data_IF_515644056063
#
_entry.id   IF_515644056063
#
_cell.length_a   1.000
_cell.length_b   1.000
_cell.length_c   1.000
_cell.angle_alpha   90.00
_cell.angle_beta   90.00
_cell.angle_gamma   90.00
#
_symmetry.space_group_name_H-M   'P 1'
#
loop_
_entity.id
_entity.type
_entity.pdbx_description
1 polymer ?
#
# COMPACT_ATOMS: atom_id res chain seq x y z
N UNK A 1 4.85 9.33 -0.87
CA UNK A 1 5.01 8.05 -1.64
C UNK A 1 5.46 8.92 -2.94
N UNK A 2 5.87 8.12 -4.14
CA UNK A 2 5.79 8.91 -5.31
C UNK A 2 4.52 9.14 -6.24
N UNK A 3 3.63 8.50 -6.30
CA UNK A 3 2.46 9.76 -6.57
C UNK A 3 2.58 10.99 -6.03
N UNK A 4 2.31 11.60 -4.80
CA UNK A 4 2.57 12.63 -4.07
C UNK A 4 3.71 13.70 -4.80
N UNK A 5 4.56 12.99 -4.86
CA UNK A 5 5.83 13.77 -5.65
C UNK A 5 5.18 14.25 -7.34
N UNK A 6 4.38 13.11 -7.24
CA UNK A 6 3.91 13.81 -8.97
C UNK A 6 2.66 14.76 -8.79
N UNK A 7 1.75 14.51 -7.84
CA UNK A 7 0.52 15.33 -7.34
C UNK A 7 1.03 16.44 -7.39
N UNK A 8 1.92 17.09 -6.19
CA UNK A 8 2.31 17.98 -5.55
C UNK A 8 3.75 18.47 -6.09
N UNK A 9 4.69 17.76 -7.10
CA UNK A 9 5.44 18.51 -7.55
C UNK A 9 7.23 17.80 -6.61
N UNK A 10 7.95 18.03 -7.53
CA UNK A 10 9.67 17.48 -6.64
C UNK A 10 10.06 18.37 -5.73
N UNK A 11 10.30 18.18 -4.87
CA UNK A 11 10.91 18.87 -3.93
C UNK A 11 12.20 19.18 -4.05
N UNK A 12 13.03 20.04 -3.90
CA UNK A 12 14.38 20.40 -3.87
C UNK A 12 15.28 19.56 -2.75
N UNK A 13 14.76 19.74 -1.65
CA UNK A 13 16.08 19.32 -0.96
C UNK A 13 15.04 18.51 0.62
N UNK A 14 15.33 18.04 1.29
CA UNK A 14 14.92 17.23 2.50
C UNK A 14 13.93 18.36 3.65
N UNK A 15 14.07 19.07 3.26
CA UNK A 15 13.18 20.18 3.71
C UNK A 15 11.98 21.14 2.89
N UNK A 16 12.20 21.29 1.61
CA UNK A 16 11.68 22.41 0.51
C UNK A 16 10.53 21.72 0.18
N UNK A 17 9.18 22.20 0.85
CA UNK A 17 8.00 21.61 0.25
C UNK A 17 7.52 22.82 -1.14
N UNK A 18 7.70 21.97 -1.89
CA UNK A 18 7.48 22.72 -3.47
C UNK A 18 6.07 22.76 -3.73
N UNK A 19 5.61 21.99 -2.95
CA UNK A 19 4.07 21.89 -3.70
C UNK A 19 3.20 22.53 -2.74
N UNK A 20 1.98 22.53 -2.93
CA UNK A 20 0.75 22.96 -1.96
C UNK A 20 0.21 22.57 -0.97
N UNK A 21 0.05 20.65 -1.57
CA UNK A 21 -0.57 20.42 -0.60
C UNK A 21 0.49 19.89 0.69
N UNK A 22 1.74 19.65 0.00
CA UNK A 22 2.97 19.52 1.36
C UNK A 22 2.73 20.60 2.48
N UNK A 23 3.08 21.95 1.71
CA UNK A 23 3.31 23.10 2.26
C UNK A 23 2.07 23.31 3.45
N UNK A 24 0.80 22.71 2.97
CA UNK A 24 -0.31 22.57 4.41
C UNK A 24 -0.18 21.47 5.12
N UNK A 25 0.86 20.70 4.49
CA UNK A 25 0.44 19.44 5.80
C UNK A 25 1.21 19.82 7.07
N UNK A 26 2.13 20.78 7.42
CA UNK A 26 2.57 21.42 8.50
C UNK A 26 1.55 22.33 8.90
N UNK A 27 1.08 22.12 10.11
CA UNK A 27 0.14 22.51 10.92
C UNK A 27 -1.47 22.28 10.59
N UNK A 28 -1.26 21.27 9.99
CA UNK A 28 -2.96 20.66 9.67
C UNK A 28 -3.75 20.29 10.88
N UNK A 29 -3.00 19.91 11.82
CA UNK A 29 -3.70 19.65 13.09
C UNK A 29 -4.27 20.28 13.99
N UNK A 30 -3.87 21.65 13.69
CA UNK A 30 -4.61 23.69 14.05
C UNK A 30 -5.86 23.41 13.38
N UNK A 31 -6.13 23.26 12.11
CA UNK A 31 -7.06 23.63 11.12
C UNK A 31 -8.44 22.73 11.59
N UNK A 32 -9.60 23.76 11.16
CA UNK A 32 -10.74 23.47 11.92
C UNK A 32 -11.53 22.13 10.91
N UNK A 33 -12.51 21.48 11.81
CA UNK A 33 -13.09 20.35 10.94
C UNK A 33 -14.00 20.95 9.95
N UNK A 34 -13.57 20.41 8.77
CA UNK A 34 -15.40 21.00 7.74
C UNK A 34 -15.96 20.01 6.94
N UNK A 35 -17.17 19.69 6.28
CA UNK A 35 -18.00 19.10 6.14
C UNK A 35 -16.94 18.29 4.95
N UNK A 36 -17.14 16.96 4.94
CA UNK A 36 -16.57 16.13 4.04
C UNK A 36 -16.58 14.87 3.37
N UNK A 37 -17.10 14.52 2.06
CA UNK A 37 -17.92 13.09 1.49
C UNK A 37 -16.73 12.15 2.14
N UNK A 38 -18.06 11.15 2.25
CA UNK A 38 -17.55 9.77 2.56
C UNK A 38 -16.63 9.07 1.46
N UNK A 39 -15.52 8.41 1.90
CA UNK A 39 -14.71 7.66 0.48
C UNK A 39 -14.75 6.44 1.40
N UNK A 40 -15.13 5.31 0.18
CA UNK A 40 -14.96 3.52 0.31
C UNK A 40 -13.53 3.37 1.15
N UNK A 41 -13.22 2.93 2.46
CA UNK A 41 -12.42 2.28 2.91
C UNK A 41 -12.16 0.69 2.70
N UNK A 42 -11.43 -0.04 2.20
CA UNK A 42 -11.63 -1.54 2.80
C UNK A 42 -10.54 -2.04 4.10
N UNK A 43 -10.80 -1.43 5.21
CA UNK A 43 -9.90 -2.21 6.17
C UNK A 43 -10.13 -3.21 6.73
N UNK A 44 -8.96 -4.30 7.13
CA UNK A 44 -9.42 -5.54 7.65
C UNK A 44 -9.78 -5.11 9.14
N UNK A 45 -10.30 -6.77 9.55
CA UNK A 45 -10.76 -6.74 10.89
C UNK A 45 -9.37 -6.78 11.63
N UNK A 46 -9.33 -5.59 12.78
CA UNK A 46 -7.72 -5.58 13.20
C UNK A 46 -7.99 -5.38 15.11
N UNK A 47 -7.96 -6.59 15.52
CA UNK A 47 -7.66 -5.51 17.12
C UNK A 47 -6.51 -4.30 17.54
N UNK A 48 -7.38 -3.33 18.01
CA UNK A 48 -7.09 -1.96 18.28
C UNK A 48 -5.48 -2.02 19.39
N UNK A 49 -5.79 -3.27 20.12
CA UNK A 49 -5.01 -2.70 21.49
C UNK A 49 -3.39 -3.00 21.04
N UNK A 50 -2.71 -3.96 20.74
CA UNK A 50 -1.65 -3.85 19.53
C UNK A 50 -0.74 -2.08 19.00
N UNK A 51 -2.18 -1.55 18.61
CA UNK A 51 -1.46 -0.58 17.77
C UNK A 51 -0.82 0.19 18.28
N UNK A 52 0.35 1.35 17.82
CA UNK A 52 0.66 2.79 18.51
C UNK A 52 0.20 3.33 18.30
N UNK A 53 0.49 4.51 18.83
CA UNK A 53 -0.41 6.03 19.00
C UNK A 53 -1.12 6.52 17.33
N UNK A 54 0.25 6.19 16.44
CA UNK A 54 0.04 6.75 14.76
C UNK A 54 -1.16 6.26 14.31
N UNK A 55 -0.75 4.38 14.55
CA UNK A 55 -1.39 3.48 14.15
C UNK A 55 -2.94 3.38 14.45
N UNK A 56 -3.28 3.62 15.69
CA UNK A 56 -4.33 3.86 16.21
C UNK A 56 -5.21 5.25 15.31
N UNK A 57 -4.30 6.55 15.27
CA UNK A 57 -4.67 7.61 14.74
C UNK A 57 -5.33 7.17 13.10
N UNK A 58 -4.39 6.53 12.70
CA UNK A 58 -4.39 5.79 10.96
C UNK A 58 -5.54 4.87 10.68
N UNK A 59 -5.91 4.34 12.11
CA UNK A 59 -7.47 3.16 11.68
C UNK A 59 -8.34 4.14 11.95
N UNK A 60 -8.45 4.82 12.92
CA UNK A 60 -9.72 5.95 13.26
C UNK A 60 -9.87 6.98 12.41
N UNK A 61 -9.18 7.59 12.04
CA UNK A 61 -9.33 8.41 10.66
C UNK A 61 -9.96 8.10 9.36
N UNK A 62 -9.02 6.48 9.33
CA UNK A 62 -9.74 5.98 7.85
C UNK A 62 -11.48 5.60 8.38
N UNK A 63 -11.62 5.23 9.12
CA UNK A 63 -13.00 4.80 9.40
C UNK A 63 -14.04 6.20 9.66
N UNK A 64 -13.25 7.14 9.96
CA UNK A 64 -14.07 8.65 10.24
C UNK A 64 -14.47 9.20 8.50
N UNK A 65 -13.38 8.67 7.91
CA UNK A 65 -13.20 9.62 6.34
C UNK A 65 -14.43 8.56 5.41
N UNK A 66 -14.40 6.97 6.07
CA UNK A 66 -15.31 5.92 5.66
C UNK A 66 -16.47 6.39 6.00
N UNK A 67 -16.97 6.63 6.80
CA UNK A 67 -18.46 6.69 7.50
C UNK A 67 -18.49 8.16 7.11
N UNK A 68 -18.09 8.97 6.84
CA UNK A 68 -18.57 10.41 6.61
C UNK A 68 -18.72 11.22 8.21
N UNK A 69 -18.30 10.13 9.30
CA UNK A 69 -18.69 11.03 10.69
C UNK A 69 -16.99 11.12 11.09
N UNK A 70 -16.57 12.41 11.93
CA UNK A 70 -15.23 12.45 12.61
C UNK A 70 -15.67 13.23 13.68
N UNK A 71 -15.00 12.07 14.90
CA UNK A 71 -15.55 13.02 16.40
C UNK A 71 -14.55 14.23 16.43
N UNK A 72 -14.83 15.12 16.97
CA UNK A 72 -13.87 16.47 17.49
C UNK A 72 -12.35 16.43 18.05
N UNK A 73 -12.91 15.00 18.98
CA UNK A 73 -11.79 14.75 19.68
C UNK A 73 -10.43 13.88 18.90
N UNK A 74 -11.21 13.39 17.83
CA UNK A 74 -10.01 12.48 16.96
C UNK A 74 -9.15 13.58 16.04
N UNK A 75 -10.00 15.08 15.90
CA UNK A 75 -9.96 15.64 14.83
C UNK A 75 -8.79 16.49 15.35
N UNK A 76 -9.50 16.50 17.16
CA UNK A 76 -7.86 17.57 17.82
C UNK A 76 -6.61 16.44 18.27
N UNK A 77 -6.36 15.51 17.95
CA UNK A 77 -5.61 14.37 18.28
C UNK A 77 -4.37 15.27 17.27
N UNK A 78 -3.27 15.22 18.40
CA UNK A 78 -1.70 15.58 17.84
C UNK A 78 -0.97 14.66 17.36
N UNK A 79 -0.32 14.93 16.69
CA UNK A 79 0.10 13.69 15.25
C UNK A 79 1.47 13.75 15.56
N UNK A 80 2.56 12.72 15.79
CA UNK A 80 3.98 12.92 15.56
C UNK A 80 4.45 13.68 14.92
N UNK A 81 5.34 14.55 14.78
CA UNK A 81 6.70 15.15 14.49
C UNK A 81 6.81 15.09 12.41
N UNK A 82 6.49 15.84 11.58
CA UNK A 82 6.03 15.21 10.33
C UNK A 82 7.72 14.79 10.11
N UNK A 83 7.44 13.56 9.85
CA UNK A 83 8.88 13.28 9.09
C UNK A 83 8.62 12.61 7.63
N UNK A 84 8.99 12.65 6.52
CA UNK A 84 8.49 12.51 4.65
C UNK A 84 9.07 11.19 4.77
N UNK A 85 10.36 10.94 5.42
CA UNK A 85 10.43 9.31 5.67
C UNK A 85 9.72 8.43 6.33
N UNK A 86 9.14 8.83 7.32
CA UNK A 86 8.10 7.87 7.92
C UNK A 86 6.64 8.09 7.29
N UNK A 87 6.21 7.35 6.54
CA UNK A 87 5.10 7.68 5.72
C UNK A 87 3.60 7.32 6.39
N UNK A 88 3.54 6.80 7.37
CA UNK A 88 2.39 6.38 8.11
C UNK A 88 2.11 8.11 9.20
N UNK A 89 3.15 8.95 9.04
CA UNK A 89 2.86 10.38 9.54
C UNK A 89 2.40 11.32 8.57
N UNK A 90 3.22 10.83 7.26
CA UNK A 90 2.91 11.64 6.12
C UNK A 90 0.96 11.37 5.84
N UNK A 91 0.29 10.13 5.48
CA UNK A 91 -0.78 9.87 5.20
C UNK A 91 -1.39 10.19 6.74
N UNK A 92 -1.08 10.22 7.81
CA UNK A 92 -2.10 10.81 8.60
C UNK A 92 -2.64 12.02 8.44
N UNK A 93 -1.33 12.87 8.31
CA UNK A 93 -1.62 14.36 7.70
C UNK A 93 -2.54 14.76 6.43
N UNK A 94 -1.96 13.86 5.66
CA UNK A 94 -3.17 13.83 4.35
C UNK A 94 -4.82 13.96 4.50
N UNK A 95 -4.59 12.93 5.65
CA UNK A 95 -5.75 12.30 6.07
C UNK A 95 -6.47 13.54 6.31
N UNK A 96 -6.01 14.21 7.70
CA UNK A 96 -6.31 14.91 8.58
C UNK A 96 -6.16 16.57 7.79
N UNK A 97 -5.74 16.81 6.74
CA UNK A 97 -5.76 18.35 6.16
C UNK A 97 -7.16 17.46 4.96
N UNK A 98 -7.43 16.48 4.30
CA UNK A 98 -8.54 16.47 3.73
C UNK A 98 -9.71 16.51 4.69
N UNK A 99 -10.27 16.47 5.78
CA UNK A 99 -11.26 16.66 6.85
C UNK A 99 -11.22 18.43 7.51
N UNK A 100 -9.91 18.70 6.96
CA UNK A 100 -9.81 20.23 7.11
C UNK A 100 -10.08 21.18 5.75
N UNK A 101 -10.05 21.02 4.64
CA UNK A 101 -10.63 21.31 3.88
C UNK A 101 -11.91 21.27 3.16
N UNK A 102 -12.66 22.07 3.09
CA UNK A 102 -13.95 22.74 2.65
C UNK A 102 -14.07 22.37 1.16
N UNK A 103 -12.96 22.48 0.36
CA UNK A 103 -13.19 22.26 -1.02
C UNK A 103 -11.77 21.87 -1.26
N UNK A 104 -11.62 20.88 -1.12
CA UNK A 104 -9.99 20.14 -1.43
C UNK A 104 -10.20 19.48 -2.92
N UNK A 105 -9.05 20.04 -3.46
CA UNK A 105 -8.46 19.76 -4.94
C UNK A 105 -8.36 18.73 -5.22
N UNK A 106 -8.82 18.52 -6.48
CA UNK A 106 -8.88 17.22 -6.95
C UNK A 106 -7.20 16.38 -6.90
N UNK A 107 -6.21 17.16 -6.67
CA UNK A 107 -4.66 16.42 -6.23
C UNK A 107 -5.00 15.67 -4.60
N UNK A 108 -5.62 16.42 -4.16
CA UNK A 108 -5.68 15.80 -2.30
C UNK A 108 -6.26 14.58 -2.22
N UNK A 109 -7.93 14.94 -3.01
CA UNK A 109 -8.89 13.84 -3.61
C UNK A 109 -8.11 12.54 -3.86
N UNK A 110 -7.58 12.65 -4.79
CA UNK A 110 -6.64 11.74 -5.50
C UNK A 110 -5.66 10.84 -4.49
N UNK A 111 -4.97 11.56 -3.20
CA UNK A 111 -4.11 11.26 -2.52
C UNK A 111 -4.85 10.63 -1.20
N UNK A 112 -5.83 11.14 -1.37
CA UNK A 112 -6.89 10.14 0.07
C UNK A 112 -7.92 8.88 -0.24
N UNK A 113 -8.13 9.01 -1.79
CA UNK A 113 -8.80 7.77 -2.44
C UNK A 113 -7.43 6.91 -2.41
N UNK A 114 -6.47 7.48 -2.98
CA UNK A 114 -5.25 6.67 -3.07
C UNK A 114 -4.90 5.87 -1.30
N UNK A 115 -4.66 6.37 -0.59
CA UNK A 115 -4.73 5.96 0.88
C UNK A 115 -5.28 4.99 1.33
N UNK A 116 -6.67 5.23 1.50
CA UNK A 116 -8.03 4.41 1.58
C UNK A 116 -7.79 3.24 1.30
N UNK A 117 -7.90 3.42 0.13
CA UNK A 117 -8.10 2.55 -1.24
C UNK A 117 -6.75 1.10 -1.62
N UNK A 118 -5.86 1.80 -1.51
CA UNK A 118 -4.55 1.11 -1.72
C UNK A 118 -3.95 0.67 -0.55
N UNK A 119 -3.30 2.33 0.36
CA UNK A 119 -2.17 2.15 1.03
C UNK A 119 -2.89 1.89 2.44
N UNK A 120 -4.00 1.65 2.81
CA UNK A 120 -4.27 1.53 4.51
C UNK A 120 -4.73 -0.40 4.38
N UNK A 121 -5.87 -0.40 3.63
CA UNK A 121 -5.64 -2.53 3.67
C UNK A 121 -4.25 -2.88 3.57
N UNK A 122 -3.36 -2.30 2.68
CA UNK A 122 -2.53 -2.75 2.77
C UNK A 122 -1.23 -2.83 3.68
N UNK A 123 -1.29 -1.73 4.71
CA UNK A 123 -0.21 -1.37 5.90
C UNK A 123 -0.82 -2.29 6.73
N UNK A 124 -2.15 -2.25 6.99
CA UNK A 124 -2.89 -3.32 7.93
C UNK A 124 -3.20 -4.44 7.73
N UNK A 125 -3.01 -5.28 6.95
CA UNK A 125 -2.20 -6.94 6.22
C UNK A 125 -0.62 -6.60 6.31
N UNK A 126 -0.59 -5.98 6.45
CA UNK A 126 1.37 -6.32 6.34
C UNK A 126 1.34 -6.21 7.80
N UNK A 127 0.54 -5.59 8.86
CA UNK A 127 0.66 -5.61 10.24
C UNK A 127 0.17 -6.72 10.85
N UNK A 128 -0.66 -7.29 10.14
CA UNK A 128 -1.44 -8.65 10.83
C UNK A 128 -0.83 -9.73 9.87
N UNK A 129 0.35 -9.90 9.04
CA UNK A 129 0.91 -10.99 8.69
C UNK A 129 2.25 -10.64 8.07
N UNK A 130 2.41 -10.73 9.33
CA UNK A 130 4.37 -10.38 8.96
C UNK A 130 5.28 -11.16 8.38
N UNK A 131 4.37 -12.71 8.23
CA UNK A 131 5.33 -13.54 7.52
C UNK A 131 5.66 -13.79 6.30
N UNK A 132 6.70 -14.24 5.60
CA UNK A 132 7.15 -14.23 4.15
C UNK A 132 6.01 -15.16 3.93
N UNK A 133 5.45 -15.92 3.68
CA UNK A 133 4.40 -16.63 3.66
C UNK A 133 3.20 -15.70 3.02
N UNK A 134 2.93 -14.54 3.58
CA UNK A 134 1.90 -13.77 3.06
C UNK A 134 2.28 -12.56 1.94
N UNK A 135 3.93 -12.39 1.84
CA UNK A 135 4.35 -11.52 1.38
C UNK A 135 3.89 -11.17 -0.23
N UNK A 136 3.78 -12.55 -0.91
CA UNK A 136 3.60 -12.55 -2.70
C UNK A 136 2.14 -12.30 -2.43
N UNK A 137 1.29 -12.73 -1.73
CA UNK A 137 -0.41 -11.98 -1.28
C UNK A 137 -0.48 -10.65 -1.19
N UNK A 138 0.47 -10.30 -0.51
CA UNK A 138 0.25 -8.66 0.13
C UNK A 138 0.82 -7.97 -1.75
N UNK A 139 1.52 -8.49 -1.94
CA UNK A 139 1.84 -7.62 -3.17
C UNK A 139 1.22 -7.58 -4.55
N UNK A 140 0.13 -8.49 -4.57
CA UNK A 140 -0.52 -9.41 -5.19
C UNK A 140 -1.93 -8.04 -5.13
N UNK A 141 -2.34 -7.93 -4.27
CA UNK A 141 -3.70 -7.36 -3.63
C UNK A 141 -2.75 -5.55 -3.53
N UNK A 142 -1.71 -5.46 -3.55
CA UNK A 142 -1.02 -3.91 -3.92
C UNK A 142 -1.14 -3.92 -5.51
N UNK A 143 -0.80 -4.63 -6.37
CA UNK A 143 -0.94 -4.04 -8.07
C UNK A 143 -2.57 -4.29 -7.99
N UNK A 144 -3.16 -5.42 -7.81
CA UNK A 144 -4.85 -5.61 -7.61
C UNK A 144 -5.57 -4.20 -7.41
N UNK A 145 -5.49 -3.73 -6.27
CA UNK A 145 -5.68 -2.64 -5.52
C UNK A 145 -5.76 -1.17 -6.56
N UNK A 146 -4.39 -1.50 -7.00
CA UNK A 146 -3.68 -0.36 -7.59
C UNK A 146 -4.46 0.52 -9.23
N UNK A 147 -4.70 -0.90 -9.58
CA UNK A 147 -5.30 -1.62 -11.28
C UNK A 147 -6.39 0.35 -11.25
N UNK A 148 -7.64 0.65 -10.55
CA UNK A 148 -8.35 1.23 -10.80
C UNK A 148 -7.55 3.29 -10.82
N UNK A 149 -6.46 2.98 -10.81
CA UNK A 149 -5.88 4.62 -10.67
C UNK A 149 -5.91 4.74 -12.32
N UNK A 150 -5.87 6.17 -12.44
CA UNK A 150 -5.41 6.61 -14.12
C UNK A 150 -4.13 6.09 -14.58
N UNK A 151 -3.80 5.48 -15.80
CA UNK A 151 -2.13 5.26 -16.23
C UNK A 151 -1.37 6.45 -15.65
N UNK A 152 -1.57 7.31 -15.76
CA UNK A 152 -0.45 8.54 -15.46
C UNK A 152 0.26 8.03 -14.53
N UNK A 153 -0.76 7.79 -12.97
CA UNK A 153 -0.53 7.39 -11.79
C UNK A 153 -0.26 5.81 -11.87
N UNK A 154 -0.76 4.42 -12.37
CA UNK A 154 -0.05 3.64 -12.72
C UNK A 154 1.26 3.33 -13.00
N UNK A 155 1.64 3.95 -13.94
CA UNK A 155 3.23 4.24 -14.35
C UNK A 155 3.80 4.64 -13.36
N UNK A 156 3.12 5.05 -12.11
CA UNK A 156 4.62 5.56 -10.95
C UNK A 156 4.62 4.18 -10.04
N UNK A 157 3.26 4.16 -10.26
CA UNK A 157 3.67 2.55 -8.89
C UNK A 157 4.28 1.37 -9.77
N UNK A 158 3.80 1.24 -11.37
CA UNK A 158 4.74 0.44 -11.76
C UNK A 158 5.97 0.29 -11.87
N UNK A 159 6.86 1.77 -11.21
CA UNK A 159 7.67 1.89 -11.43
C UNK A 159 8.41 1.62 -10.15
N UNK A 160 7.40 1.33 -8.74
CA UNK A 160 7.74 0.51 -7.51
C UNK A 160 8.01 -0.70 -7.66
N UNK A 161 7.00 -1.44 -8.60
CA UNK A 161 7.06 -3.00 -8.79
C UNK A 161 8.28 -3.81 -8.74
N UNK A 162 9.50 -3.54 -9.75
CA UNK A 162 10.70 -4.23 -9.62
C UNK A 162 11.50 -3.76 -8.52
N UNK A 163 11.69 -2.54 -7.99
CA UNK A 163 11.97 -2.74 -6.38
C UNK A 163 11.63 -3.42 -5.35
N UNK A 164 10.21 -3.97 -5.31
CA UNK A 164 9.61 -4.78 -4.82
C UNK A 164 9.47 -6.43 -5.66
N UNK A 165 10.00 -6.97 -6.48
CA UNK A 165 10.08 -7.62 -6.99
C UNK A 165 10.39 -9.19 -5.74
N UNK A 166 11.31 -8.90 -5.14
CA UNK A 166 11.43 -10.03 -4.34
C UNK A 166 10.36 -11.11 -3.70
N UNK A 167 9.62 -10.13 -3.45
CA UNK A 167 7.94 -10.82 -2.93
C UNK A 167 7.61 -11.58 -3.68
N UNK A 168 7.84 -11.61 -5.63
CA UNK A 168 7.25 -12.31 -6.70
C UNK A 168 8.84 -13.39 -6.88
N UNK A 169 9.56 -13.54 -5.89
CA UNK A 169 10.69 -14.47 -6.39
C UNK A 169 9.26 -16.14 -6.67
N UNK A 170 9.90 -16.86 -7.48
CA UNK A 170 9.47 -18.22 -7.67
C UNK A 170 9.34 -18.77 -6.11
N UNK A 171 9.98 -18.88 -5.20
CA UNK A 171 10.50 -19.69 -4.02
C UNK A 171 9.02 -18.47 -3.05
N UNK A 172 8.85 -17.74 -2.97
CA UNK A 172 7.98 -16.46 -2.18
C UNK A 172 6.95 -16.85 -2.38
N UNK A 173 6.42 -17.26 -4.11
CA UNK A 173 5.36 -16.95 -4.29
C UNK A 173 4.44 -18.76 -4.09
N UNK A 174 5.44 -19.77 -3.96
CA UNK A 174 5.50 -20.96 -4.05
C UNK A 174 5.02 -21.40 -2.68
N UNK A 175 5.73 -20.15 -1.55
CA UNK A 175 5.74 -20.31 0.06
C UNK A 175 4.10 -19.85 -0.35
N UNK A 176 3.77 -18.95 -0.69
CA UNK A 176 2.34 -18.27 -0.49
C UNK A 176 1.48 -19.13 -0.83
N UNK A 177 1.62 -19.69 -1.71
CA UNK A 177 0.64 -20.68 -2.73
C UNK A 177 0.43 -22.00 -1.45
N UNK A 178 1.46 -22.88 -0.75
CA UNK A 178 1.71 -23.58 -0.17
C UNK A 178 0.21 -23.78 1.20
N UNK A 179 0.04 -22.62 1.65
CA UNK A 179 -0.38 -21.75 2.85
C UNK A 179 -2.13 -21.08 2.34
N UNK A 180 -1.79 -21.34 1.29
CA UNK A 180 -3.37 -20.89 0.81
C UNK A 180 -4.64 -21.54 1.21
N UNK A 181 -5.80 -20.90 1.56
CA UNK A 181 -6.84 -21.41 1.99
C UNK A 181 -7.61 -22.70 1.17
N UNK A 182 -7.43 -22.87 -0.45
CA UNK A 182 -7.30 -23.86 -1.11
C UNK A 182 -7.14 -24.80 -1.36
N UNK A 183 -7.49 -26.00 -1.35
CA UNK A 183 -6.35 -27.29 -1.33
C UNK A 183 -6.06 -27.44 -2.55
N UNK A 184 -6.74 -27.08 -3.99
CA UNK A 184 -6.02 -27.47 -5.06
C UNK A 184 -4.79 -26.29 -5.10
N UNK A 185 -4.92 -25.08 -4.82
CA UNK A 185 -3.29 -24.01 -4.44
C UNK A 185 -2.51 -24.75 -3.93
N UNK A 186 -2.51 -25.49 -2.71
CA UNK A 186 -1.71 -25.57 -1.92
C UNK A 186 -1.19 -27.29 -2.85
N UNK A 187 -1.57 -28.10 -3.05
CA UNK A 187 -1.33 -29.06 -3.87
C UNK A 187 -1.04 -28.84 -5.21
N UNK A 188 -1.13 -27.80 -5.73
CA UNK A 188 -0.25 -27.17 -7.35
C UNK A 188 0.94 -27.00 -6.77
N UNK A 189 1.22 -26.40 -5.66
CA UNK A 189 2.31 -25.45 -4.93
C UNK A 189 3.70 -26.31 -4.57
N UNK A 190 2.68 -28.00 -3.96
CA UNK A 190 3.54 -28.64 -3.72
C UNK A 190 3.90 -29.48 -4.58
N UNK A 191 3.71 -29.90 -5.73
CA UNK A 191 3.98 -30.18 -6.58
C UNK A 191 4.92 -29.50 -8.04
N UNK A 192 5.20 -28.07 -7.69
CA UNK A 192 5.96 -27.33 -8.15
C UNK A 192 7.32 -27.86 -7.64
N UNK A 193 7.12 -27.45 -6.18
CA UNK A 193 8.29 -27.37 -5.22
C UNK A 193 8.61 -28.46 -5.44
N UNK A 194 8.44 -30.18 -5.61
CA UNK A 194 8.78 -31.10 -5.64
C UNK A 194 9.71 -31.19 -6.74
N UNK A 195 8.96 -30.84 -7.95
CA UNK A 195 9.93 -30.69 -9.50
C UNK A 195 10.64 -30.21 -9.45
N UNK A 196 10.89 -28.97 -9.01
CA UNK A 196 11.93 -28.07 -9.06
C UNK A 196 13.18 -28.23 -8.10
N UNK A 197 12.87 -29.75 -6.93
CA UNK A 197 14.20 -30.37 -6.61
C UNK A 197 14.38 -31.59 -7.47
N UNK A 198 13.69 -32.31 -8.44
CA UNK A 198 14.60 -32.87 -9.42
C UNK A 198 15.16 -32.60 -10.25
N UNK A 199 14.82 -30.84 -11.03
CA UNK A 199 15.86 -30.32 -12.04
C UNK A 199 17.10 -29.75 -11.04
N UNK A 200 18.35 -31.07 -11.26
CA UNK A 200 19.43 -30.05 -10.73
C UNK A 200 20.25 -29.16 -10.71
N UNK A 201 21.19 -28.57 -10.19
CA UNK A 201 21.42 -27.21 -9.83
C UNK A 201 22.16 -26.58 -11.62
N UNK A 202 22.65 -27.80 -12.42
CA UNK A 202 23.02 -27.17 -13.89
C UNK A 202 21.84 -26.52 -14.63
N UNK A 203 20.55 -26.58 -14.47
CA UNK A 203 19.46 -26.08 -15.69
C UNK A 203 19.29 -24.43 -14.47
N UNK A 204 19.74 -23.68 -13.39
CA UNK A 204 19.17 -23.06 -12.53
C UNK A 204 19.38 -21.63 -13.26
N UNK A 205 20.62 -21.96 -14.13
CA UNK A 205 20.69 -20.21 -15.47
C UNK A 205 18.73 -20.15 -16.25
N UNK A 206 18.05 -19.36 -15.41
CA UNK A 206 17.28 -19.00 -15.98
C UNK A 206 16.07 -19.20 -16.34
N UNK A 207 15.45 -19.45 -14.38
CA UNK A 207 13.59 -19.70 -14.74
C UNK A 207 12.92 -18.54 -14.45
N UNK A 208 12.38 -17.77 -15.25
CA UNK A 208 11.53 -17.10 -15.00
C UNK A 208 10.25 -17.01 -14.74
N UNK A 209 9.13 -17.15 -13.43
CA UNK A 209 7.61 -17.19 -13.33
C UNK A 209 7.31 -16.22 -14.09
N UNK A 210 6.86 -16.48 -15.50
CA UNK A 210 6.07 -15.49 -15.80
C UNK A 210 4.65 -15.52 -15.66
N UNK A 211 3.74 -14.44 -14.61
CA UNK A 211 2.74 -14.03 -14.48
C UNK A 211 2.33 -13.96 -15.51
N UNK A 212 1.80 -14.74 -16.55
CA UNK A 212 0.35 -14.97 -17.35
C UNK A 212 -0.83 -15.07 -16.65
N UNK A 213 -1.74 -15.08 -17.42
CA UNK A 213 -3.29 -16.04 -16.42
C UNK A 213 -3.35 -17.24 -16.31
N UNK A 214 -2.10 -17.66 -17.22
CA UNK A 214 -1.81 -19.31 -16.89
C UNK A 214 -0.37 -19.60 -16.03
N UNK A 215 -0.64 -19.51 -14.57
CA UNK A 215 1.25 -19.53 -14.10
C UNK A 215 1.71 -20.78 -14.73
N UNK A 216 2.80 -20.32 -15.61
CA UNK A 216 3.47 -21.14 -15.96
C UNK A 216 5.00 -21.11 -16.29
N UNK A 217 5.77 -22.49 -15.70
CA UNK A 217 6.83 -22.12 -15.75
C UNK A 217 7.63 -22.53 -17.17
N UNK A 218 8.07 -21.39 -17.65
CA UNK A 218 8.81 -21.40 -18.86
C UNK A 218 10.13 -20.93 -18.45
N UNK A 219 10.75 -22.03 -19.78
CA UNK A 219 12.17 -21.32 -19.34
C UNK A 219 12.82 -19.86 -20.00
N UNK A 220 13.64 -19.58 -19.20
CA UNK A 220 14.09 -18.09 -20.40
C UNK A 220 14.98 -18.29 -20.59
N UNK A 221 15.23 -18.61 -22.21
CA UNK A 221 15.98 -18.70 -22.86
C UNK A 221 16.92 -16.67 -23.06
N UNK A 222 17.63 -16.87 -22.08
CA UNK A 222 18.40 -14.99 -22.40
C UNK A 222 19.22 -15.19 -23.27
N UNK A 223 19.10 -14.34 -24.78
CA UNK A 223 20.37 -14.51 -25.82
C UNK A 223 21.40 -13.29 -24.94
#
# INVERSE_FOLDING_TARGET
>A
MIIDKYIDGKSSGRSSYTGDIRRNLKGCEELPLFAFNNIECYLPCIDPTNLSCDQKYFLDICTAISSGVCSSDLAKRQQGTLNLARWLTTANRILRLYISTSDPSNGLITLVVFILRVYSPKWFRGFAHHSIKDGARHFCLFISSSRYLPMKYRDIIEQVIPRKAYFVAPENMLSSMLTDERCHIRNLSARRFVKAREIGPDASSGFVLVMRPRFEMVKSVTK
#
